data_IF_840647068489
#
_entry.id   IF_840647068489
#
_cell.length_a   1.000
_cell.length_b   1.000
_cell.length_c   1.000
_cell.angle_alpha   90.00
_cell.angle_beta   90.00
_cell.angle_gamma   90.00
#
_symmetry.space_group_name_H-M   'P 1'
#
loop_
_entity.id
_entity.type
_entity.pdbx_description
1 polymer ?
#
# COMPACT_ATOMS: atom_id res chain seq x y z
N UNK A 1 13.29 -7.83 -4.33
CA UNK A 1 13.72 -8.43 -3.00
C UNK A 1 12.65 -7.49 -2.31
N UNK A 2 11.84 -7.56 -1.04
CA UNK A 2 11.61 -6.60 -0.12
C UNK A 2 12.68 -6.75 1.04
N UNK A 3 12.69 -5.19 1.62
CA UNK A 3 13.81 -5.70 2.77
C UNK A 3 13.08 -4.10 3.53
N UNK A 4 13.40 -4.24 5.21
CA UNK A 4 12.96 -3.17 6.18
C UNK A 4 14.69 -2.54 6.91
N UNK A 5 14.20 -1.07 7.07
CA UNK A 5 15.57 -0.68 7.67
C UNK A 5 14.82 -0.52 8.82
N UNK A 6 15.69 -0.26 9.96
CA UNK A 6 15.41 -0.35 11.59
C UNK A 6 14.55 1.16 11.63
N UNK A 7 14.53 2.00 10.79
CA UNK A 7 13.57 2.98 11.12
C UNK A 7 11.98 2.58 11.04
N UNK A 8 11.42 1.29 10.13
CA UNK A 8 10.79 0.70 10.27
C UNK A 8 10.19 0.94 8.60
N UNK A 9 11.12 1.63 7.92
CA UNK A 9 10.74 1.80 6.10
C UNK A 9 10.96 0.23 5.82
N UNK A 10 9.88 0.17 4.27
CA UNK A 10 9.95 -0.78 3.88
C UNK A 10 10.09 -0.71 2.68
N UNK A 11 10.87 -0.62 1.50
CA UNK A 11 11.63 -0.50 0.37
C UNK A 11 11.95 -1.78 -0.63
N UNK A 12 11.71 -1.50 -2.09
CA UNK A 12 12.23 -3.05 -3.10
C UNK A 12 13.82 -2.79 -3.67
N UNK A 13 14.40 -4.14 -3.41
CA UNK A 13 15.66 -4.00 -3.40
C UNK A 13 16.41 -4.42 -4.46
N UNK A 14 17.18 -4.34 -5.32
CA UNK A 14 17.42 -5.62 -6.16
C UNK A 14 18.05 -6.82 -5.53
N UNK A 15 18.24 -7.96 -5.85
CA UNK A 15 18.16 -9.33 -4.67
C UNK A 15 20.17 -9.38 -4.11
N UNK A 16 20.98 -8.78 -5.16
CA UNK A 16 22.47 -8.51 -4.62
C UNK A 16 22.64 -7.62 -3.76
N UNK A 17 21.91 -6.44 -3.88
CA UNK A 17 21.57 -5.24 -2.53
C UNK A 17 21.18 -5.73 -1.76
N UNK A 18 20.15 -6.04 -1.43
CA UNK A 18 19.36 -6.36 -0.72
C UNK A 18 20.43 -7.39 0.40
N UNK A 19 20.59 -8.15 -0.36
CA UNK A 19 21.78 -9.75 0.49
C UNK A 19 22.72 -9.24 0.93
N UNK A 20 23.22 -8.16 0.32
CA UNK A 20 24.90 -7.26 0.65
C UNK A 20 24.05 -6.42 2.09
N UNK A 21 23.20 -6.04 2.06
CA UNK A 21 22.75 -4.78 3.71
C UNK A 21 22.02 -5.91 4.64
N UNK A 22 21.50 -6.84 4.34
CA UNK A 22 21.28 -8.06 5.57
C UNK A 22 22.21 -8.39 5.80
N UNK A 23 23.37 -8.56 5.18
CA UNK A 23 24.65 -9.71 5.61
C UNK A 23 25.37 -8.54 6.50
N UNK A 24 25.40 -6.60 6.18
CA UNK A 24 25.92 -6.00 6.74
C UNK A 24 24.84 -5.98 8.56
N UNK A 25 24.19 -6.27 8.05
CA UNK A 25 23.20 -5.66 9.49
C UNK A 25 22.60 -4.65 9.46
N UNK A 26 22.49 -4.21 8.58
CA UNK A 26 21.76 -2.59 8.31
C UNK A 26 20.15 -2.90 7.70
N UNK A 27 19.81 -4.02 7.51
CA UNK A 27 18.46 -4.30 6.80
C UNK A 27 17.92 -5.48 6.96
N UNK A 28 16.32 -5.42 7.27
CA UNK A 28 15.80 -7.29 7.68
C UNK A 28 15.39 -7.68 6.25
N UNK A 29 15.05 -8.71 5.91
CA UNK A 29 14.42 -9.43 4.76
C UNK A 29 13.04 -8.93 5.18
N UNK A 30 11.91 -8.48 4.12
CA UNK A 30 10.81 -8.47 4.12
C UNK A 30 9.90 -9.55 3.23
N UNK A 31 10.16 -10.84 3.94
CA UNK A 31 9.14 -12.08 3.49
C UNK A 31 7.40 -11.48 3.49
N UNK A 32 7.05 -11.36 2.31
CA UNK A 32 5.69 -10.53 2.32
C UNK A 32 5.06 -12.10 2.22
N UNK A 33 5.14 -12.53 3.83
CA UNK A 33 3.73 -13.21 4.09
C UNK A 33 2.37 -12.48 4.54
N UNK A 34 1.65 -11.43 3.88
CA UNK A 34 0.45 -10.71 3.96
C UNK A 34 0.12 -10.56 2.48
N UNK A 35 0.02 -11.63 1.74
CA UNK A 35 -0.58 -11.99 0.48
C UNK A 35 -1.34 -12.97 1.45
N UNK A 36 -2.27 -12.36 2.12
CA UNK A 36 -3.51 -13.10 2.87
C UNK A 36 -4.54 -12.20 1.97
N UNK A 37 -5.10 -12.76 1.18
CA UNK A 37 -6.04 -11.98 0.26
C UNK A 37 -7.58 -12.38 1.15
N UNK A 38 -7.26 -11.76 2.00
CA UNK A 38 -8.64 -11.70 2.91
C UNK A 38 -9.28 -10.38 2.14
N UNK A 39 -9.84 -10.42 1.05
CA UNK A 39 -10.94 -10.22 0.16
C UNK A 39 -12.34 -10.32 1.25
N UNK A 40 -12.51 -9.96 1.97
CA UNK A 40 -13.57 -10.03 3.11
C UNK A 40 -13.89 -9.23 3.89
N UNK A 41 -14.75 -7.71 3.43
CA UNK A 41 -15.88 -8.03 3.64
C UNK A 41 -17.00 -6.87 2.37
N UNK A 42 -17.56 -6.93 1.57
CA UNK A 42 -18.76 -6.11 0.83
C UNK A 42 -19.68 -6.39 0.69
N UNK A 43 -19.94 -5.57 2.46
CA UNK A 43 -21.84 -5.42 2.33
C UNK A 43 -21.72 -4.57 1.19
N UNK A 44 -22.60 -4.75 0.31
CA UNK A 44 -23.82 -3.72 -0.52
C UNK A 44 -24.46 -3.02 0.32
N UNK A 45 -23.96 -1.50 -0.31
CA UNK A 45 -25.08 -0.62 0.22
C UNK A 45 -25.19 0.96 -0.34
N UNK A 46 -25.91 0.88 -0.90
CA UNK A 46 -26.81 1.93 -1.34
C UNK A 46 -25.77 3.57 -1.68
N UNK A 47 -26.11 4.18 -3.03
CA UNK A 47 -27.52 3.90 -3.66
C UNK A 47 -27.49 5.63 -4.45
N UNK A 48 -27.85 6.16 -5.23
CA UNK A 48 -27.93 7.42 -6.22
C UNK A 48 -27.81 8.13 -5.40
N UNK A 49 -26.85 9.18 -6.39
CA UNK A 49 -27.14 10.75 -6.14
C UNK A 49 -26.99 11.32 -7.11
N UNK A 50 -28.07 11.58 -7.85
CA UNK A 50 -28.47 12.54 -8.76
C UNK A 50 -28.12 13.61 -8.32
N UNK A 51 -28.13 14.88 -9.26
CA UNK A 51 -28.37 16.17 -9.03
C UNK A 51 -27.06 16.48 -8.04
N UNK A 52 -26.17 17.74 -9.07
CA UNK A 52 -25.93 19.50 -8.44
C UNK A 52 -25.47 19.87 -10.00
N UNK A 53 -26.41 20.03 -11.04
CA UNK A 53 -25.69 21.13 -12.25
C UNK A 53 -26.27 22.54 -11.75
N UNK A 54 -25.46 23.18 -10.71
CA UNK A 54 -25.15 25.10 -10.07
C UNK A 54 -26.46 25.53 -11.02
N UNK A 55 -27.45 25.92 -10.84
CA UNK A 55 -28.14 27.35 -11.15
C UNK A 55 -27.26 28.68 -10.95
N UNK A 56 -26.89 28.99 -12.28
CA UNK A 56 -25.59 30.15 -12.03
C UNK A 56 -27.22 31.23 -12.63
N UNK A 57 -27.52 31.83 -11.31
CA UNK A 57 -28.50 32.84 -11.51
C UNK A 57 -27.84 34.43 -10.76
N UNK A 58 -27.67 35.52 -11.08
CA UNK A 58 -27.37 36.99 -10.56
C UNK A 58 -26.30 36.99 -11.48
N UNK A 59 -25.92 38.37 -11.69
CA UNK A 59 -26.68 39.63 -11.48
C UNK A 59 -26.67 40.44 -12.93
#
# INVERSE_FOLDING_TARGET
MRVKGDNGIEFELADEVATAMITAGILEETTSDEASPSSEDVPADEGDTAEETSKKSKK
#
